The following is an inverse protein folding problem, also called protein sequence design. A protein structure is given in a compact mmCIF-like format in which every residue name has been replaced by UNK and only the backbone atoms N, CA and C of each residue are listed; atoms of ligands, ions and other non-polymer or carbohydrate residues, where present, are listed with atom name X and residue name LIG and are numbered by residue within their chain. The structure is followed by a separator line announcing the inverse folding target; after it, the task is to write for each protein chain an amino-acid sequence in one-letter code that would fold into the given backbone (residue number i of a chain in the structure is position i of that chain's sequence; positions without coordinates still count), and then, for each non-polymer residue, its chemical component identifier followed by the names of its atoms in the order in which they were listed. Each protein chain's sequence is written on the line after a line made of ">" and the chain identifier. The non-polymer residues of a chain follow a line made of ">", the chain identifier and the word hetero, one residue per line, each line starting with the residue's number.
data_IF_689095374518
#
_entry.id   IF_689095374518
#
_cell.length_a   1.000
_cell.length_b   1.000
_cell.length_c   1.000
_cell.angle_alpha   90.00
_cell.angle_beta   90.00
_cell.angle_gamma   90.00
#
_symmetry.space_group_name_H-M   'P 1'
#
loop_
_entity.id
_entity.type
_entity.pdbx_description
1 polymer ?
#
# COMPACT_ATOMS: atom_id res chain seq x y z
N UNK A 1 15.67 17.72 12.42
CA UNK A 1 14.41 17.97 12.30
C UNK A 1 13.61 17.35 12.08
N UNK A 2 12.60 17.09 13.01
CA UNK A 2 11.73 16.34 13.01
C UNK A 2 10.26 16.47 12.29
N UNK A 3 10.41 15.46 11.27
CA UNK A 3 8.99 15.47 10.27
C UNK A 3 7.32 14.45 10.63
N UNK A 4 6.57 14.81 11.19
CA UNK A 4 5.24 14.12 11.04
C UNK A 4 4.50 14.11 9.84
N UNK A 5 3.85 13.08 9.82
CA UNK A 5 3.44 12.15 8.94
C UNK A 5 1.55 13.12 8.64
N UNK A 6 1.64 13.79 7.38
CA UNK A 6 0.36 14.65 7.17
C UNK A 6 -0.82 13.34 7.11
N UNK A 7 -0.76 12.16 6.53
CA UNK A 7 -1.95 11.26 6.85
C UNK A 7 -3.09 11.48 7.56
N UNK A 8 -2.48 11.63 8.81
CA UNK A 8 -3.66 11.55 9.96
C UNK A 8 -4.27 12.85 10.32
N UNK A 9 -3.58 14.45 9.80
CA UNK A 9 -4.52 15.38 9.89
C UNK A 9 -6.03 15.87 9.12
N UNK A 10 -6.17 14.27 7.84
CA UNK A 10 -7.04 14.46 6.92
C UNK A 10 -7.66 13.22 7.74
N UNK A 11 -7.06 11.68 8.15
CA UNK A 11 -8.15 10.85 7.97
C UNK A 11 -7.40 9.77 9.27
N UNK A 12 -8.70 9.26 9.61
CA UNK A 12 -8.32 8.19 10.82
C UNK A 12 -7.68 6.63 10.17
N UNK A 13 -6.58 6.62 9.89
CA UNK A 13 -6.32 5.10 9.70
C UNK A 13 -5.60 4.33 10.55
N UNK A 14 -5.77 4.68 11.87
CA UNK A 14 -5.50 4.33 13.08
C UNK A 14 -6.09 2.28 13.57
N UNK A 15 -5.50 1.54 14.40
CA UNK A 15 -6.54 0.60 14.60
C UNK A 15 -6.38 0.14 15.98
N UNK A 16 -7.38 -0.87 16.51
CA UNK A 16 -7.10 -1.05 17.92
C UNK A 16 -6.17 -2.32 18.24
N UNK A 17 -5.03 -2.67 17.16
CA UNK A 17 -3.95 -3.32 16.99
C UNK A 17 -2.61 -2.82 16.91
N UNK A 18 -1.72 -3.76 18.19
CA UNK A 18 -0.88 -2.70 18.99
C UNK A 18 0.07 -3.11 18.06
N UNK A 19 1.10 -1.88 18.40
CA UNK A 19 2.21 -2.29 17.61
C UNK A 19 3.38 -3.10 18.05
N UNK A 20 4.05 -4.01 17.52
CA UNK A 20 5.01 -4.92 17.68
C UNK A 20 6.64 -5.28 17.78
N UNK A 21 6.75 -3.73 16.81
CA UNK A 21 8.02 -4.08 16.56
C UNK A 21 8.68 -2.63 17.42
N UNK A 22 8.15 -1.38 17.48
CA UNK A 22 8.18 -0.50 18.05
C UNK A 22 7.05 0.02 19.32
N UNK A 23 6.69 -0.05 20.39
CA UNK A 23 6.17 0.89 20.79
C UNK A 23 5.40 2.09 21.16
N UNK A 24 6.40 2.85 20.14
CA UNK A 24 6.28 4.25 19.85
C UNK A 24 5.73 4.59 18.39
N UNK A 25 5.69 3.13 17.52
CA UNK A 25 4.92 2.90 16.06
C UNK A 25 2.90 3.52 17.00
N UNK A 26 2.71 2.98 15.30
CA UNK A 26 1.15 2.94 15.13
C UNK A 26 0.67 1.89 13.98
N UNK A 27 0.35 1.12 14.29
CA UNK A 27 -0.53 0.10 13.23
C UNK A 27 -1.70 1.03 12.47
N UNK A 28 -1.90 0.96 10.95
CA UNK A 28 -2.36 1.47 10.34
C UNK A 28 -3.05 1.10 9.30
N UNK A 29 -4.36 1.28 9.26
CA UNK A 29 -5.38 0.56 7.78
C UNK A 29 -5.50 0.76 7.03
N UNK A 30 -5.09 0.19 5.63
CA UNK A 30 -5.57 0.95 4.32
C UNK A 30 -6.91 0.07 3.76
N UNK A 31 -7.73 0.78 3.65
CA UNK A 31 -8.88 -0.27 2.90
C UNK A 31 -8.88 0.23 1.31
N UNK A 32 -8.81 -0.54 0.49
CA UNK A 32 -8.79 -0.57 -0.92
C UNK A 32 -9.87 -1.61 -2.05
N UNK A 33 -10.18 -1.08 -2.72
CA UNK A 33 -10.91 -2.10 -4.12
C UNK A 33 -10.18 -2.01 -5.13
N UNK A 34 -10.07 -3.74 -5.12
CA UNK A 34 -9.58 -3.82 -6.81
C UNK A 34 -10.26 -3.17 -7.67
N UNK A 35 -9.60 -2.70 -8.58
CA UNK A 35 -10.26 -1.72 -9.55
C UNK A 35 -11.11 -2.65 -10.62
N UNK A 36 -11.94 -2.58 -11.19
CA UNK A 36 -12.93 -3.26 -12.26
C UNK A 36 -11.95 -3.75 -13.68
N UNK A 37 -11.87 -5.13 -14.02
CA UNK A 37 -11.90 -5.38 -15.43
C UNK A 37 -12.69 -4.39 -16.63
N UNK A 38 -11.83 -4.75 -17.64
CA UNK A 38 -12.56 -3.79 -18.85
C UNK A 38 -14.22 -4.00 -18.68
N UNK A 39 -14.72 -2.50 -18.83
CA UNK A 39 -15.85 -2.48 -19.17
C UNK A 39 -16.67 -3.46 -20.31
N UNK A 40 -17.79 -3.82 -19.65
CA UNK A 40 -18.37 -5.17 -20.44
C UNK A 40 -19.60 -3.90 -21.01
N UNK A 41 -19.89 -4.17 -22.38
CA UNK A 41 -21.86 -4.25 -22.50
C UNK A 41 -22.25 -5.40 -22.75
N UNK A 42 -23.28 -4.80 -22.22
CA UNK A 42 -24.89 -5.87 -22.64
C UNK A 42 -24.84 -5.58 -24.22
N UNK A 43 -26.11 -6.61 -24.46
CA UNK A 43 -26.15 -6.87 -26.07
C UNK A 43 -26.71 -5.69 -26.72
N UNK A 44 -27.33 -4.27 -25.82
CA UNK A 44 -27.90 -3.61 -26.48
C UNK A 44 -26.94 -2.24 -26.77
N UNK A 45 -25.62 -2.92 -26.18
CA UNK A 45 -24.07 -1.51 -26.28
C UNK A 45 -24.37 -0.87 -24.72
N UNK A 46 -25.13 -0.79 -23.48
CA UNK A 46 -24.99 -0.24 -22.53
C UNK A 46 -23.88 -0.63 -21.87
N UNK A 47 -23.45 0.14 -21.00
CA UNK A 47 -22.03 0.06 -20.20
C UNK A 47 -22.67 -0.77 -18.64
N UNK A 48 -22.24 -2.18 -18.84
CA UNK A 48 -22.61 -2.78 -17.71
C UNK A 48 -22.48 -2.80 -16.46
N UNK A 49 -23.01 -1.99 -15.45
CA UNK A 49 -23.00 -1.06 -14.22
C UNK A 49 -23.16 -2.64 -12.90
N UNK A 50 -21.88 -2.79 -12.28
CA UNK A 50 -21.53 -3.47 -11.68
C UNK A 50 -22.06 -2.76 -10.20
N UNK A 51 -22.87 -3.98 -9.32
CA UNK A 51 -23.25 -3.41 -8.39
C UNK A 51 -21.92 -3.32 -6.93
N UNK A 52 -22.80 -2.39 -5.93
CA UNK A 52 -21.48 -2.15 -5.22
C UNK A 52 -21.66 -3.70 -3.94
N UNK A 53 -22.10 -4.83 -4.65
CA UNK A 53 -22.19 -6.16 -3.55
C UNK A 53 -21.24 -6.98 -4.45
N UNK A 54 -20.77 -6.42 -5.50
CA UNK A 54 -19.60 -7.38 -6.28
C UNK A 54 -17.83 -6.73 -6.41
N UNK A 55 -18.16 -5.68 -5.52
CA UNK A 55 -17.31 -4.88 -5.08
C UNK A 55 -16.06 -5.61 -4.32
N UNK A 56 -14.89 -6.20 -5.11
CA UNK A 56 -13.76 -7.02 -3.80
C UNK A 56 -13.11 -6.24 -3.00
N UNK A 57 -13.00 -6.19 -2.21
CA UNK A 57 -12.38 -5.12 -1.11
C UNK A 57 -10.81 -6.06 -0.63
N UNK A 58 -10.20 -5.09 -0.27
CA UNK A 58 -8.70 -5.48 0.74
C UNK A 58 -8.66 -4.62 1.38
N UNK A 59 -7.99 -5.26 2.62
CA UNK A 59 -7.62 -4.18 3.81
C UNK A 59 -5.75 -4.66 4.00
N UNK A 60 -5.02 -4.09 3.76
CA UNK A 60 -3.46 -3.56 4.19
C UNK A 60 -3.54 -3.37 5.86
N UNK A 61 -2.49 -3.74 7.07
CA UNK A 61 -2.51 -3.04 8.12
C UNK A 61 -1.04 -3.13 7.99
N UNK A 62 -0.36 -1.80 8.46
CA UNK A 62 1.07 -1.33 8.28
C UNK A 62 1.46 -0.53 9.47
N UNK A 63 2.64 -1.54 10.42
CA UNK A 63 3.26 -0.75 11.75
C UNK A 63 3.96 0.15 11.05
N UNK A 64 4.25 1.49 11.54
CA UNK A 64 4.97 2.76 10.73
C UNK A 64 4.82 3.88 11.96
N UNK A 65 6.00 4.41 11.74
CA UNK A 65 6.17 5.90 12.60
C UNK A 65 5.22 6.88 12.34
N UNK A 66 4.53 7.48 13.09
CA UNK A 66 3.97 8.91 12.73
C UNK A 66 4.66 9.82 12.80
N UNK A 67 5.80 9.62 13.42
CA UNK A 67 6.85 11.40 13.73
C UNK A 67 8.32 10.77 13.34
N UNK A 68 9.17 11.43 12.85
CA UNK A 68 10.70 10.69 12.36
C UNK A 68 11.61 12.19 12.35
N UNK A 69 12.98 11.63 12.58
CA UNK A 69 13.75 12.80 12.34
C UNK A 69 13.89 13.03 10.62
N UNK A 70 14.35 13.77 9.90
CA UNK A 70 14.12 13.62 8.13
C UNK A 70 15.27 12.35 8.14
N UNK A 71 16.51 12.11 8.98
CA UNK A 71 16.71 10.99 8.15
C UNK A 71 16.60 9.27 8.06
N UNK A 72 15.24 9.61 8.89
CA UNK A 72 14.20 8.06 9.43
C UNK A 72 12.76 8.34 8.44
N UNK A 73 12.90 9.11 7.25
CA UNK A 73 10.93 9.67 6.81
C UNK A 73 10.93 7.99 6.22
N UNK A 74 11.52 7.53 6.03
CA UNK A 74 11.63 5.77 5.29
C UNK A 74 10.24 5.23 6.04
N UNK A 75 10.79 5.61 7.58
CA UNK A 75 9.64 4.73 8.86
C UNK A 75 8.20 5.53 8.54
N UNK A 76 8.27 6.23 7.91
CA UNK A 76 6.87 6.95 7.96
C UNK A 76 5.93 6.37 6.48
N UNK A 77 4.59 6.53 6.12
CA UNK A 77 3.85 6.08 5.06
C UNK A 77 3.70 7.36 4.27
N UNK A 78 4.20 7.24 3.66
CA UNK A 78 3.88 8.87 1.99
C UNK A 78 2.24 8.73 1.47
N UNK A 79 2.04 9.45 1.09
CA UNK A 79 1.17 9.88 0.18
C UNK A 79 1.48 9.76 -1.27
N UNK A 80 2.76 9.27 -2.24
CA UNK A 80 3.09 9.09 -2.78
C UNK A 80 3.08 7.36 -3.21
N UNK A 81 3.60 6.59 -1.88
CA UNK A 81 3.34 5.00 -1.55
C UNK A 81 1.65 4.66 -2.26
N UNK A 82 0.74 5.43 -1.40
CA UNK A 82 -0.59 5.18 -1.36
C UNK A 82 -0.84 5.28 -3.11
N UNK A 83 -0.37 6.40 -3.36
CA UNK A 83 -0.96 6.17 -5.37
C UNK A 83 -0.16 5.60 -6.01
N UNK A 84 0.92 4.89 -5.58
CA UNK A 84 1.48 4.00 -6.21
C UNK A 84 1.02 2.60 -6.48
N UNK A 85 0.12 2.51 -5.07
CA UNK A 85 0.08 1.50 -4.33
C UNK A 85 -1.33 1.17 -5.42
N UNK A 86 -2.65 2.24 -5.53
CA UNK A 86 -3.69 2.40 -6.25
C UNK A 86 -3.47 2.14 -7.85
N UNK A 87 -2.00 2.27 -8.31
CA UNK A 87 -2.01 2.44 -9.97
C UNK A 87 -1.35 0.75 -9.94
N UNK A 88 -0.41 0.20 -8.68
CA UNK A 88 -0.34 -0.90 -9.31
C UNK A 88 -1.38 -2.38 -8.88
N UNK A 89 -2.65 -2.07 -8.60
CA UNK A 89 -3.75 -2.31 -8.44
C UNK A 89 -4.91 -2.09 -9.46
N UNK A 90 -4.46 -1.27 -10.05
CA UNK A 90 -5.13 -0.58 -11.38
C UNK A 90 -4.53 -1.66 -12.82
N UNK A 91 -2.78 -2.08 -12.85
CA UNK A 91 -2.10 -2.88 -13.89
C UNK A 91 -2.01 -4.27 -13.62
N UNK A 92 -2.59 -4.60 -11.98
CA UNK A 92 -2.08 -6.21 -11.89
C UNK A 92 -2.32 -6.94 -13.16
N UNK A 93 -3.55 -7.05 -14.00
CA UNK A 93 -3.86 -8.14 -14.58
C UNK A 93 -2.49 -8.17 -15.82
N UNK A 94 -1.86 -6.66 -15.91
CA UNK A 94 -0.70 -6.23 -17.07
C UNK A 94 0.25 -7.54 -16.45
N UNK A 95 0.36 -7.14 -14.91
CA UNK A 95 1.44 -7.74 -14.12
C UNK A 95 1.34 -9.27 -14.19
N UNK A 96 0.57 -9.41 -13.82
CA UNK A 96 0.18 -11.46 -13.90
C UNK A 96 0.49 -11.71 -15.01
N UNK A 97 -0.15 -10.65 -16.45
CA UNK A 97 0.11 -11.89 -17.94
C UNK A 97 1.59 -11.72 -17.98
N UNK A 98 2.18 -10.93 -17.55
CA UNK A 98 3.55 -10.48 -18.48
C UNK A 98 4.45 -11.17 -17.24
N UNK A 99 4.25 -11.63 -16.12
CA UNK A 99 5.04 -12.68 -15.29
C UNK A 99 6.47 -12.13 -14.68
N UNK A 100 5.94 -10.34 -14.35
CA UNK A 100 6.97 -9.73 -14.13
C UNK A 100 7.92 -10.05 -12.66
N UNK A 101 9.21 -9.36 -12.65
CA UNK A 101 9.76 -9.75 -11.35
C UNK A 101 10.15 -7.84 -11.31
N UNK A 102 9.94 -7.39 -9.58
CA UNK A 102 9.62 -6.08 -9.72
C UNK A 102 11.04 -5.83 -8.79
N UNK A 103 11.91 -4.71 -8.38
CA UNK A 103 12.55 -4.48 -8.11
C UNK A 103 12.48 -2.80 -6.96
N UNK A 104 11.72 -2.53 -5.75
CA UNK A 104 11.02 -1.23 -5.37
C UNK A 104 13.02 -0.52 -4.73
N UNK A 105 12.79 0.47 -4.89
CA UNK A 105 14.50 1.24 -4.58
C UNK A 105 13.70 2.30 -3.73
N UNK A 106 13.67 2.02 -1.93
CA UNK A 106 13.26 3.02 -1.28
C UNK A 106 11.67 2.65 -0.71
N UNK A 107 11.88 1.76 -0.48
CA UNK A 107 10.41 1.30 0.12
C UNK A 107 9.63 1.58 1.07
N UNK A 108 10.55 2.10 1.85
CA UNK A 108 10.28 2.93 3.38
C UNK A 108 9.45 1.64 4.17
N UNK A 109 8.24 1.83 4.47
CA UNK A 109 7.25 1.11 4.86
C UNK A 109 6.98 -0.47 4.23
N UNK A 110 7.14 -0.34 2.89
CA UNK A 110 7.09 -1.19 2.26
C UNK A 110 5.30 -1.83 1.56
N UNK A 111 4.72 -0.45 1.95
CA UNK A 111 3.32 -0.67 1.32
C UNK A 111 3.14 -1.02 -0.20
N UNK A 112 3.93 -0.46 -0.79
CA UNK A 112 3.50 -0.51 -2.64
C UNK A 112 4.61 -1.81 -2.97
N UNK A 113 5.50 -2.25 -2.09
CA UNK A 113 5.91 -3.79 -2.38
C UNK A 113 4.76 -4.80 -1.79
N UNK A 114 4.25 -4.58 -0.68
CA UNK A 114 3.12 -5.54 -0.61
C UNK A 114 1.84 -5.75 -1.30
N UNK A 115 1.81 -3.93 -1.76
CA UNK A 115 0.63 -4.30 -2.69
C UNK A 115 0.90 -5.21 -4.84
N UNK A 116 2.14 -4.63 -4.43
CA UNK A 116 2.62 -5.56 -5.79
C UNK A 116 3.00 -7.10 -5.53
N UNK A 117 3.28 -7.59 -4.30
CA UNK A 117 3.38 -9.01 -4.04
C UNK A 117 2.30 -9.94 -4.35
N UNK A 118 1.47 -9.06 -4.37
CA UNK A 118 -0.12 -9.88 -4.17
C UNK A 118 -0.33 -10.55 -5.87
N UNK A 119 1.02 -9.53 -6.56
CA UNK A 119 0.30 -10.13 -8.15
C UNK A 119 2.01 -10.74 -8.82
N UNK A 120 3.12 -10.64 -8.33
CA UNK A 120 4.41 -10.59 -8.98
C UNK A 120 5.47 -10.65 -7.95
N UNK A 121 6.70 -11.58 -8.47
CA UNK A 121 7.94 -11.41 -7.07
C UNK A 121 8.19 -10.32 -7.18
N UNK A 122 8.61 -9.52 -5.76
CA UNK A 122 8.99 -8.24 -5.31
C UNK A 122 10.46 -8.44 -4.76
N UNK A 123 11.56 -7.69 -5.11
CA UNK A 123 12.61 -7.58 -4.27
C UNK A 123 12.47 -6.16 -3.51
N UNK A 124 12.16 -5.78 -2.67
CA UNK A 124 12.02 -4.41 -1.65
C UNK A 124 13.25 -4.17 -0.98
N UNK A 125 14.02 -2.92 -0.99
CA UNK A 125 15.45 -2.35 -1.11
C UNK A 125 14.93 -0.99 0.31
N UNK A 126 16.01 -0.51 1.08
CA UNK A 126 15.95 0.72 1.35
C UNK A 126 17.45 1.01 2.00
N UNK A 127 18.09 1.81 2.85
CA UNK A 127 18.70 2.63 3.52
C UNK A 127 19.08 1.41 4.77
N UNK A 128 19.74 0.92 5.14
CA UNK A 128 19.81 0.56 6.43
C UNK A 128 20.65 1.59 7.62
N UNK A 129 19.53 2.36 7.84
CA UNK A 129 19.41 3.57 8.89
C UNK A 129 19.15 3.55 10.19
N UNK A 130 17.92 2.73 10.81
CA UNK A 130 17.95 2.07 12.15
C UNK A 130 16.92 0.70 12.08
N UNK A 131 17.46 -0.14 12.61
CA UNK A 131 17.20 -1.52 12.77
C UNK A 131 15.73 -2.39 12.88
N UNK A 132 16.13 -3.67 12.94
CA UNK A 132 15.05 -4.90 12.44
C UNK A 132 14.48 -4.75 11.31
N UNK A 133 15.05 -5.74 10.50
CA UNK A 133 14.47 -6.68 9.53
C UNK A 133 13.59 -7.67 9.26
N UNK A 134 12.36 -6.82 10.65
CA UNK A 134 11.40 -7.86 11.16
C UNK A 134 9.75 -7.10 10.36
N UNK A 135 9.88 -6.39 9.87
CA UNK A 135 9.12 -5.71 9.11
C UNK A 135 8.70 -6.63 8.04
N UNK A 136 8.93 -7.69 7.35
CA UNK A 136 9.20 -8.17 6.26
C UNK A 136 8.88 -9.91 6.23
#
# INVERSE_FOLDING_TARGET
>A
MEVSSELYSEFEYETDSKPTVDPCNVVSKFSFIYPISPTVTDSDGDLVVRRKSEEKRGIIEIEHSKRTELSLVGLQVWRGALLLADWILYIREELIKRNLKILELGSGTGLTSIVASMFSDVICTDVNKVIDTRLL
#
